data_IF_982505241438
#
_entry.id   IF_982505241438
#
_cell.length_a   1.000
_cell.length_b   1.000
_cell.length_c   1.000
_cell.angle_alpha   90.00
_cell.angle_beta   90.00
_cell.angle_gamma   90.00
#
_symmetry.space_group_name_H-M   'P 1'
#
loop_
_entity.id
_entity.type
_entity.pdbx_description
1 polymer ?
#
# COMPACT_ATOMS: atom_id res chain seq x y z
N UNK A 1 10.06 -26.44 -71.65
CA UNK A 1 10.51 -25.38 -70.83
C UNK A 1 9.27 -25.20 -69.21
N UNK A 2 10.06 -24.26 -68.42
CA UNK A 2 9.74 -24.73 -66.83
C UNK A 2 8.35 -24.84 -66.15
N UNK A 3 8.25 -25.60 -65.65
CA UNK A 3 6.96 -25.90 -64.52
C UNK A 3 6.75 -24.53 -63.73
N UNK A 4 5.89 -24.73 -62.77
CA UNK A 4 5.37 -24.27 -61.57
C UNK A 4 4.48 -23.00 -61.67
N UNK A 5 3.54 -22.57 -61.13
CA UNK A 5 2.52 -23.00 -60.09
C UNK A 5 2.11 -21.90 -59.13
N UNK A 6 0.79 -21.57 -59.13
CA UNK A 6 0.27 -20.92 -58.01
C UNK A 6 0.53 -19.48 -57.33
N UNK A 7 -0.46 -18.25 -57.60
CA UNK A 7 -1.68 -17.81 -57.04
C UNK A 7 -1.45 -16.79 -56.71
N UNK A 8 -2.79 -15.98 -57.38
CA UNK A 8 -3.37 -14.64 -57.78
C UNK A 8 -4.57 -14.27 -58.10
N UNK A 9 -5.28 -13.49 -57.60
CA UNK A 9 -6.70 -13.12 -57.52
C UNK A 9 -7.66 -12.77 -56.00
N UNK A 10 -8.24 -12.07 -55.26
CA UNK A 10 -9.03 -10.88 -55.94
C UNK A 10 -8.49 -9.92 -54.85
N UNK A 11 -8.14 -8.62 -55.64
CA UNK A 11 -9.01 -7.61 -56.15
C UNK A 11 -10.12 -7.54 -55.11
N UNK A 12 -10.83 -5.98 -54.59
CA UNK A 12 -11.33 -4.63 -55.75
C UNK A 12 -11.39 -3.47 -54.72
N UNK A 13 -11.08 -2.84 -55.55
CA UNK A 13 -10.42 -0.97 -55.31
C UNK A 13 -11.83 -0.38 -54.47
N UNK A 14 -11.85 0.98 -53.80
CA UNK A 14 -12.38 2.28 -53.83
C UNK A 14 -13.92 2.08 -53.59
N UNK A 15 -14.21 3.51 -51.84
CA UNK A 15 -14.61 4.31 -51.94
C UNK A 15 -14.19 5.15 -51.11
N UNK A 16 -13.50 6.54 -51.32
CA UNK A 16 -13.40 7.60 -50.33
C UNK A 16 -14.89 8.16 -50.12
N UNK A 17 -15.23 7.70 -48.71
CA UNK A 17 -16.36 9.38 -48.73
C UNK A 17 -16.13 9.52 -46.53
N UNK A 18 -15.45 10.52 -46.26
CA UNK A 18 -16.53 10.97 -45.43
C UNK A 18 -16.06 11.05 -44.32
N UNK A 19 -15.37 11.84 -43.19
CA UNK A 19 -15.09 12.00 -41.51
C UNK A 19 -14.24 11.29 -40.73
N UNK A 20 -13.46 11.67 -40.06
CA UNK A 20 -13.02 11.99 -38.87
C UNK A 20 -12.71 11.39 -37.92
N UNK A 21 -11.94 10.04 -38.11
CA UNK A 21 -11.04 9.28 -37.03
C UNK A 21 -9.99 9.80 -36.21
N UNK A 22 -10.38 10.72 -34.97
CA UNK A 22 -9.32 10.86 -33.79
C UNK A 22 -8.84 9.77 -34.06
N UNK A 23 -7.27 10.65 -33.31
CA UNK A 23 -6.15 9.80 -33.25
C UNK A 23 -6.99 10.04 -31.42
N UNK A 24 -7.81 8.51 -30.91
CA UNK A 24 -7.53 8.03 -29.58
C UNK A 24 -6.42 7.99 -29.60
N UNK A 25 -5.47 8.95 -28.40
CA UNK A 25 -4.50 8.56 -27.58
C UNK A 25 -4.72 7.43 -26.54
N UNK A 26 -4.00 6.19 -26.64
CA UNK A 26 -3.93 5.21 -25.48
C UNK A 26 -3.20 6.22 -24.55
N UNK A 27 -4.42 6.91 -23.31
CA UNK A 27 -3.71 7.25 -22.46
C UNK A 27 -3.28 5.78 -21.56
N UNK A 28 -2.28 5.81 -21.35
CA UNK A 28 -1.76 4.67 -19.80
C UNK A 28 -2.63 4.90 -18.77
N UNK A 29 -3.54 4.04 -18.52
CA UNK A 29 -4.23 4.50 -16.57
C UNK A 29 -3.10 3.66 -16.03
N UNK A 30 -2.50 4.83 -15.51
CA UNK A 30 -0.96 3.93 -14.38
C UNK A 30 -1.26 4.24 -13.17
N UNK A 31 -2.53 2.76 -13.22
CA UNK A 31 -3.33 2.61 -11.76
C UNK A 31 -2.64 1.46 -11.07
N UNK A 32 -2.11 1.62 -10.39
CA UNK A 32 -1.45 -0.33 -9.68
C UNK A 32 -2.76 0.19 -8.87
N UNK A 33 -2.74 -1.51 -8.36
CA UNK A 33 -3.47 -2.07 -7.65
C UNK A 33 -2.78 -2.20 -6.23
N UNK A 34 -4.10 -1.11 -5.42
CA UNK A 34 -4.27 -1.37 -3.60
C UNK A 34 -3.33 -2.32 -3.20
N UNK A 35 -1.96 -2.28 -2.41
CA UNK A 35 -1.62 -3.23 -1.63
C UNK A 35 -2.46 -3.35 -0.47
N UNK A 36 -3.18 -4.19 -0.07
CA UNK A 36 -3.65 -4.39 1.06
C UNK A 36 -3.07 -4.36 2.44
N UNK A 37 -3.43 -3.70 3.40
CA UNK A 37 -2.58 -3.18 4.59
C UNK A 37 -2.89 -4.41 5.89
N UNK A 38 -3.49 -5.84 5.37
CA UNK A 38 -3.81 -6.43 6.50
C UNK A 38 -2.99 -7.98 6.24
N UNK A 39 -2.51 -7.76 5.44
CA UNK A 39 -1.45 -9.41 5.26
C UNK A 39 -0.03 -9.20 5.05
N UNK A 40 0.81 -8.59 5.80
CA UNK A 40 1.66 -7.59 4.97
C UNK A 40 3.20 -8.59 4.61
N UNK A 41 2.99 -9.46 5.79
CA UNK A 41 4.48 -10.58 5.72
C UNK A 41 5.42 -11.06 4.31
N UNK A 42 4.18 -11.93 4.03
CA UNK A 42 4.04 -12.83 2.70
C UNK A 42 3.93 -12.03 1.51
N UNK A 43 3.34 -11.16 1.43
CA UNK A 43 3.48 -10.29 -0.12
C UNK A 43 4.66 -9.78 -0.08
N UNK A 44 5.45 -9.08 1.24
CA UNK A 44 6.57 -8.03 0.48
C UNK A 44 7.42 -8.92 0.42
N UNK A 45 7.87 -10.26 1.11
CA UNK A 45 8.99 -11.07 1.19
C UNK A 45 8.68 -11.68 -0.29
N UNK A 46 7.92 -12.44 -0.96
CA UNK A 46 7.45 -12.78 -2.21
C UNK A 46 7.85 -11.49 -3.12
N UNK A 47 7.62 -10.24 -3.14
CA UNK A 47 7.44 -9.73 -4.06
C UNK A 47 9.68 -9.78 -4.01
N UNK A 48 10.60 -8.85 -3.07
CA UNK A 48 11.53 -8.63 -2.61
C UNK A 48 11.94 -10.04 -3.18
N UNK A 49 11.86 -11.32 -2.91
CA UNK A 49 12.32 -12.17 -3.66
C UNK A 49 12.37 -12.31 -5.43
N UNK A 50 10.86 -11.93 -5.57
CA UNK A 50 10.40 -11.98 -6.93
C UNK A 50 11.35 -11.04 -8.08
N UNK A 51 11.79 -9.59 -7.12
CA UNK A 51 12.44 -9.04 -7.33
C UNK A 51 14.68 -9.19 -7.37
N UNK A 52 14.38 -10.45 -6.97
CA UNK A 52 16.23 -10.77 -7.32
C UNK A 52 16.82 -10.30 -5.70
N UNK A 53 16.00 -10.32 -4.71
CA UNK A 53 16.88 -10.25 -3.55
C UNK A 53 17.20 -11.10 -2.84
N UNK A 54 18.23 -11.34 -2.50
CA UNK A 54 18.44 -12.24 -1.55
C UNK A 54 17.71 -12.23 -0.02
N UNK A 55 17.39 -13.77 0.66
CA UNK A 55 16.85 -12.93 2.03
C UNK A 55 17.61 -13.35 3.41
N UNK A 56 19.09 -12.02 2.92
CA UNK A 56 19.96 -12.12 3.99
C UNK A 56 19.34 -10.88 4.62
N UNK A 57 17.89 -10.46 4.08
CA UNK A 57 16.87 -9.02 5.10
C UNK A 57 15.51 -9.36 5.24
N UNK A 58 14.80 -9.34 5.79
CA UNK A 58 13.40 -9.55 5.66
C UNK A 58 12.78 -8.55 6.17
N UNK A 59 11.34 -8.77 5.82
CA UNK A 59 10.80 -7.64 6.86
C UNK A 59 10.02 -8.44 8.02
N UNK A 60 9.99 -7.72 9.16
CA UNK A 60 9.42 -8.02 10.17
C UNK A 60 8.29 -6.85 10.89
N UNK A 61 6.84 -7.62 11.30
CA UNK A 61 5.90 -6.92 12.41
C UNK A 61 7.20 -5.82 13.35
N UNK A 62 6.31 -4.74 13.41
CA UNK A 62 6.24 -4.42 14.53
C UNK A 62 5.35 -4.08 15.50
N UNK A 63 5.18 -5.03 16.66
CA UNK A 63 3.93 -5.14 16.99
C UNK A 63 3.50 -4.48 18.19
N UNK A 64 4.54 -3.07 18.48
CA UNK A 64 4.30 -1.64 19.30
C UNK A 64 5.30 -1.10 19.51
N UNK A 65 5.69 0.13 20.26
CA UNK A 65 6.65 1.09 19.91
C UNK A 65 7.16 1.27 21.80
N UNK A 66 6.99 0.39 22.51
CA UNK A 66 7.43 0.17 24.08
C UNK A 66 8.73 -0.93 23.70
N UNK A 67 9.29 -0.28 24.38
CA UNK A 67 10.85 -1.23 24.62
C UNK A 67 10.65 -2.64 24.64
N UNK A 68 9.54 -2.98 25.16
CA UNK A 68 9.73 -4.53 25.61
C UNK A 68 9.23 -5.37 24.10
N UNK A 69 8.35 -4.51 23.63
CA UNK A 69 7.53 -5.28 22.07
C UNK A 69 9.08 -4.87 20.99
N UNK A 70 9.54 -4.07 20.81
CA UNK A 70 10.30 -3.43 20.15
C UNK A 70 11.93 -4.37 20.15
N UNK A 71 11.90 -4.85 21.52
CA UNK A 71 12.87 -6.17 21.79
C UNK A 71 12.82 -7.33 20.88
N UNK A 72 11.55 -7.63 20.49
CA UNK A 72 11.23 -8.89 19.50
C UNK A 72 11.90 -8.71 18.25
N UNK A 73 11.67 -7.76 17.64
CA UNK A 73 12.64 -7.34 16.34
C UNK A 73 14.31 -7.44 16.23
N UNK A 74 14.57 -8.48 15.16
CA UNK A 74 15.53 -9.51 14.83
C UNK A 74 16.45 -7.97 14.45
N UNK A 75 17.60 -8.18 15.14
CA UNK A 75 18.64 -6.59 14.31
C UNK A 75 19.70 -7.38 14.17
N UNK A 76 20.68 -6.32 13.27
CA UNK A 76 20.19 -5.10 13.16
C UNK A 76 18.92 -4.93 12.39
N UNK A 77 18.59 -3.60 12.26
CA UNK A 77 17.25 -3.33 11.42
C UNK A 77 17.89 -1.84 10.43
N UNK A 78 17.86 -1.66 9.35
CA UNK A 78 18.00 -0.99 8.57
C UNK A 78 16.82 -0.19 7.87
N UNK A 79 15.59 -0.86 7.89
CA UNK A 79 14.62 0.47 7.21
C UNK A 79 13.21 -0.09 8.13
N UNK A 80 12.49 0.51 8.09
CA UNK A 80 11.20 0.99 9.04
C UNK A 80 10.61 1.11 7.68
N UNK A 81 9.68 0.35 7.72
CA UNK A 81 8.00 1.11 6.53
C UNK A 81 6.91 1.55 7.56
N UNK A 82 6.61 2.69 7.60
CA UNK A 82 4.96 2.65 8.53
C UNK A 82 4.15 2.94 7.39
N UNK A 83 2.98 2.57 7.22
CA UNK A 83 1.46 2.63 6.94
C UNK A 83 0.64 3.33 7.61
N UNK A 84 0.53 4.67 6.68
CA UNK A 84 -1.11 5.49 7.94
C UNK A 84 -1.92 5.94 6.99
N UNK A 85 -2.97 6.37 7.84
CA UNK A 85 -3.74 7.32 6.76
C UNK A 85 -3.68 8.54 6.62
N UNK A 86 -4.22 9.23 5.13
CA UNK A 86 -4.37 10.78 4.41
C UNK A 86 -5.30 10.78 5.17
N UNK A 87 -5.10 11.63 5.89
CA UNK A 87 -6.81 12.35 7.04
C UNK A 87 -6.12 13.97 6.17
N UNK A 88 -7.57 14.43 6.09
CA UNK A 88 -7.56 15.97 6.25
C UNK A 88 -5.85 16.70 7.35
N UNK A 89 -6.32 16.50 8.18
CA UNK A 89 -5.13 16.77 9.74
C UNK A 89 -4.09 16.58 9.12
N UNK A 90 -3.14 15.80 8.36
CA UNK A 90 -2.21 14.86 8.04
C UNK A 90 -1.65 16.10 6.12
N UNK A 91 -2.73 16.07 6.01
CA UNK A 91 -2.26 17.18 4.28
C UNK A 91 -2.45 18.48 5.01
N UNK A 92 -2.93 18.95 5.68
CA UNK A 92 -2.65 20.41 6.18
C UNK A 92 -1.28 20.30 7.03
N UNK A 93 -0.99 19.16 7.99
CA UNK A 93 0.29 19.24 8.35
C UNK A 93 1.41 19.03 7.07
N UNK A 94 1.26 17.98 6.33
CA UNK A 94 1.99 18.10 5.18
C UNK A 94 2.24 19.21 4.42
N UNK A 95 1.68 19.89 4.21
CA UNK A 95 1.86 21.00 3.33
C UNK A 95 2.38 22.56 4.01
N UNK A 96 2.10 22.40 5.09
CA UNK A 96 2.90 23.40 6.54
C UNK A 96 4.29 23.19 6.72
N UNK A 97 4.24 21.97 6.31
CA UNK A 97 5.98 21.31 6.41
C UNK A 97 6.71 21.04 5.06
N UNK A 98 5.79 20.96 4.28
CA UNK A 98 6.94 21.76 2.80
C UNK A 98 7.00 23.15 2.22
N UNK A 99 5.72 24.01 3.21
CA UNK A 99 6.25 25.49 2.93
C UNK A 99 6.94 25.66 4.10
N UNK A 100 7.37 25.54 5.43
CA UNK A 100 8.11 25.88 6.05
C UNK A 100 9.93 25.37 5.61
N UNK A 101 9.87 23.77 5.10
CA UNK A 101 11.22 23.44 4.83
C UNK A 101 11.74 24.47 3.63
N UNK A 102 10.84 24.71 2.50
CA UNK A 102 10.87 25.34 1.46
C UNK A 102 11.24 26.88 1.91
N UNK A 103 10.94 27.65 2.59
CA UNK A 103 11.13 28.78 3.62
C UNK A 103 12.64 29.26 4.39
N UNK A 104 12.62 27.82 5.09
CA UNK A 104 14.10 27.75 5.91
C UNK A 104 15.16 27.19 5.41
N UNK A 105 14.92 26.03 4.55
CA UNK A 105 16.01 24.77 4.53
C UNK A 105 15.80 23.77 5.39
N UNK A 106 16.60 22.85 4.37
CA UNK A 106 17.00 21.36 5.48
C UNK A 106 18.37 21.28 4.97
N UNK A 107 18.83 20.33 5.50
CA UNK A 107 20.23 19.28 5.17
C UNK A 107 19.59 18.04 4.68
N UNK A 108 19.56 17.84 3.16
CA UNK A 108 19.47 16.54 2.52
C UNK A 108 21.09 16.35 1.76
N UNK A 109 21.61 15.05 2.59
CA UNK A 109 22.89 14.62 1.95
C UNK A 109 22.45 13.89 0.49
N UNK A 110 23.50 14.68 -0.31
CA UNK A 110 23.49 14.04 -1.38
C UNK A 110 23.46 12.33 -2.09
N UNK A 111 23.53 11.31 -0.75
CA UNK A 111 23.91 9.83 -0.97
C UNK A 111 22.27 9.45 -0.77
N UNK A 112 21.59 10.62 -0.08
CA UNK A 112 19.90 9.81 -0.38
C UNK A 112 19.37 9.56 -1.84
N UNK A 113 19.17 8.13 -1.99
CA UNK A 113 17.95 7.69 -2.79
C UNK A 113 16.62 8.70 -2.85
N UNK A 114 16.18 9.14 -3.80
CA UNK A 114 14.53 9.64 -3.22
C UNK A 114 13.91 9.13 -4.47
N UNK A 115 12.90 8.93 -4.82
CA UNK A 115 12.01 9.37 -6.07
C UNK A 115 10.67 9.47 -5.41
N UNK A 116 10.14 10.33 -6.86
CA UNK A 116 8.75 10.76 -6.73
C UNK A 116 7.81 9.80 -6.61
N UNK A 117 6.53 9.87 -6.36
CA UNK A 117 5.32 9.11 -6.13
C UNK A 117 4.73 9.53 -7.62
N UNK A 118 4.61 8.67 -8.98
CA UNK A 118 3.44 9.57 -9.78
C UNK A 118 2.39 8.68 -10.48
N UNK A 119 2.45 7.04 -9.89
CA UNK A 119 1.65 5.98 -10.26
C UNK A 119 1.05 6.07 -8.72
N UNK A 120 -0.60 6.05 -9.02
CA UNK A 120 -1.54 5.67 -7.86
C UNK A 120 -0.97 4.47 -7.42
N UNK A 121 -1.48 4.22 -5.93
CA UNK A 121 -1.42 3.14 -5.25
C UNK A 121 0.05 2.66 -5.60
N UNK A 122 1.00 3.11 -6.04
CA UNK A 122 2.42 2.80 -5.94
C UNK A 122 3.58 2.82 -4.60
N UNK A 123 2.80 3.67 -3.12
CA UNK A 123 3.57 3.79 -2.16
C UNK A 123 4.31 2.78 -1.63
N UNK A 124 3.49 1.31 -1.58
CA UNK A 124 3.93 0.14 -0.92
C UNK A 124 5.55 -0.37 -2.03
N UNK A 125 5.54 0.00 -3.35
CA UNK A 125 6.44 -0.07 -4.22
C UNK A 125 7.61 0.63 -3.70
N UNK A 126 7.73 1.87 -4.05
CA UNK A 126 8.23 3.09 -3.53
C UNK A 126 8.87 2.98 -2.47
N UNK A 127 8.22 2.56 -1.22
CA UNK A 127 8.90 2.60 0.19
C UNK A 127 10.00 1.32 -0.18
N UNK A 128 9.55 0.17 -0.81
CA UNK A 128 10.52 -0.76 -0.65
C UNK A 128 11.83 -0.29 -1.40
N UNK A 129 11.68 0.30 -3.15
CA UNK A 129 12.71 0.84 -3.56
C UNK A 129 13.79 1.95 -2.74
N UNK A 130 13.23 2.65 -1.70
CA UNK A 130 13.57 3.62 -1.18
C UNK A 130 14.05 2.66 0.04
N UNK A 131 13.60 1.94 0.69
CA UNK A 131 14.32 0.98 1.43
C UNK A 131 15.45 0.76 1.35
N UNK A 132 15.22 -0.49 0.20
CA UNK A 132 16.55 -1.09 -0.45
C UNK A 132 17.77 0.04 -1.27
N UNK A 133 17.58 0.49 -1.93
CA UNK A 133 18.40 1.62 -2.30
C UNK A 133 19.14 3.31 -1.44
N UNK A 134 18.57 2.95 -0.43
CA UNK A 134 19.45 3.45 0.83
C UNK A 134 20.62 3.00 1.50
N UNK A 135 20.03 1.11 1.10
CA UNK A 135 21.07 -0.09 1.74
C UNK A 135 21.49 -0.51 0.50
N UNK A 136 22.07 0.21 -0.26
CA UNK A 136 22.52 -0.88 -1.68
C UNK A 136 23.55 -1.75 -1.16
N UNK A 137 24.61 -1.09 -0.28
CA UNK A 137 25.77 -1.99 0.60
C UNK A 137 25.60 -3.13 1.28
N UNK A 138 24.41 -3.13 2.22
CA UNK A 138 24.11 -4.03 2.78
C UNK A 138 23.04 -5.12 1.81
N UNK A 139 22.64 -5.30 0.82
CA UNK A 139 21.69 -5.87 -0.33
C UNK A 139 22.64 -7.07 -0.51
N UNK A 140 22.55 -7.92 -1.17
CA UNK A 140 23.07 -9.10 -1.96
C UNK A 140 21.98 -9.60 -2.81
N UNK A 141 22.14 -8.52 -4.39
CA UNK A 141 21.30 -9.34 -5.52
C UNK A 141 21.36 -10.48 -6.26
N UNK A 142 20.46 -11.47 -6.16
CA UNK A 142 20.88 -12.74 -7.38
C UNK A 142 21.34 -12.14 -8.77
N UNK A 143 21.34 -12.96 -9.59
CA UNK A 143 21.92 -12.47 -10.65
C UNK A 143 20.94 -12.80 -11.31
N UNK A 144 20.81 -11.51 -12.26
CA UNK A 144 19.23 -11.27 -12.97
C UNK A 144 18.59 -10.11 -12.58
N UNK A 145 18.37 -10.06 -10.95
CA UNK A 145 17.56 -9.17 -10.55
C UNK A 145 17.11 -7.70 -10.98
N UNK A 146 15.69 -7.71 -11.04
CA UNK A 146 15.03 -6.79 -12.08
C UNK A 146 15.53 -5.58 -11.06
N UNK A 147 15.44 -5.21 -10.15
CA UNK A 147 15.52 -4.40 -9.19
C UNK A 147 16.98 -4.07 -8.58
N UNK A 148 18.44 -4.88 -8.64
CA UNK A 148 19.68 -4.45 -9.35
C UNK A 148 19.66 -3.28 -10.59
N UNK A 149 18.78 -3.94 -11.42
CA UNK A 149 19.01 -3.22 -12.56
C UNK A 149 18.68 -1.86 -12.69
N UNK A 150 17.20 -2.03 -12.39
CA UNK A 150 16.40 -0.76 -11.86
C UNK A 150 17.30 0.44 -11.49
N UNK A 151 17.86 0.27 -9.52
CA UNK A 151 18.64 0.80 -9.23
C UNK A 151 19.87 1.25 -9.46
N UNK A 152 20.71 0.41 -10.93
CA UNK A 152 21.76 1.28 -11.35
C UNK A 152 21.75 1.77 -12.60
N UNK A 153 20.70 1.72 -12.99
CA UNK A 153 20.17 2.72 -14.37
C UNK A 153 19.88 3.87 -13.97
N UNK A 154 18.93 3.98 -12.48
CA UNK A 154 18.37 5.05 -12.06
C UNK A 154 19.34 5.99 -11.13
N UNK A 155 20.63 5.55 -11.01
CA UNK A 155 21.58 5.95 -9.89
C UNK A 155 21.70 7.65 -10.13
N UNK A 156 22.14 8.07 -11.43
CA UNK A 156 21.95 9.19 -11.55
C UNK A 156 21.24 10.42 -12.21
N UNK A 157 19.77 9.70 -12.33
CA UNK A 157 18.65 10.30 -12.19
C UNK A 157 18.16 11.20 -11.43
N UNK A 158 17.48 12.14 -11.90
CA UNK A 158 16.66 12.95 -10.89
C UNK A 158 15.47 12.33 -10.32
N UNK A 159 14.82 12.98 -8.75
CA UNK A 159 13.55 12.31 -8.83
C UNK A 159 12.23 11.99 -9.56
N UNK A 160 12.01 12.69 -10.24
CA UNK A 160 11.25 12.82 -11.12
C UNK A 160 11.68 12.10 -12.24
N UNK A 161 13.05 12.21 -12.91
CA UNK A 161 13.07 11.12 -14.05
C UNK A 161 12.95 9.78 -13.27
N UNK A 162 13.56 9.32 -12.02
CA UNK A 162 13.09 8.19 -11.51
C UNK A 162 11.68 7.39 -11.65
N UNK A 163 10.61 8.41 -11.02
CA UNK A 163 9.77 8.21 -10.99
C UNK A 163 8.57 7.83 -12.95
N UNK A 164 9.25 8.46 -13.59
CA UNK A 164 8.94 8.38 -15.50
C UNK A 164 9.91 6.90 -15.45
N UNK A 165 10.39 6.82 -14.47
CA UNK A 165 11.18 5.75 -15.47
C UNK A 165 10.91 4.16 -14.41
N UNK A 166 9.96 4.20 -13.64
CA UNK A 166 9.20 3.59 -12.89
C UNK A 166 7.83 3.15 -13.78
N UNK A 167 7.45 4.14 -14.07
CA UNK A 167 6.45 3.82 -14.77
C UNK A 167 6.62 3.03 -15.97
N UNK A 168 7.76 2.91 -16.54
CA UNK A 168 7.75 2.71 -17.88
C UNK A 168 8.55 1.04 -17.68
N UNK A 169 8.68 0.95 -16.30
CA UNK A 169 9.80 -0.31 -16.17
C UNK A 169 8.65 -1.34 -15.79
N UNK A 170 8.31 -2.20 -16.49
CA UNK A 170 7.38 -3.57 -16.78
C UNK A 170 7.52 -4.75 -15.80
N UNK A 171 8.93 -4.80 -15.12
CA UNK A 171 9.33 -6.02 -14.71
C UNK A 171 8.78 -5.67 -13.11
N UNK A 172 8.97 -4.57 -12.41
CA UNK A 172 8.08 -3.90 -11.32
C UNK A 172 6.76 -4.28 -11.33
N UNK A 173 5.73 -3.23 -12.19
CA UNK A 173 4.53 -3.33 -12.72
C UNK A 173 3.96 -4.62 -12.57
N UNK A 174 4.43 -5.60 -13.19
CA UNK A 174 3.99 -6.95 -13.46
C UNK A 174 4.51 -7.83 -11.63
N UNK A 175 5.29 -7.59 -11.79
CA UNK A 175 5.66 -8.05 -10.00
C UNK A 175 4.79 -7.32 -8.75
N UNK A 176 4.53 -6.07 -9.10
CA UNK A 176 3.50 -5.69 -8.15
C UNK A 176 2.12 -6.25 -8.00
N UNK A 177 1.65 -6.44 -9.11
CA UNK A 177 0.21 -6.82 -9.42
C UNK A 177 0.11 -8.25 -9.62
N UNK A 178 1.15 -8.95 -9.09
CA UNK A 178 0.80 -10.45 -8.86
C UNK A 178 1.54 -10.22 -7.28
N UNK A 179 1.70 -9.50 -6.29
CA UNK A 179 1.82 -9.54 -5.29
C UNK A 179 0.52 -9.17 -4.10
N UNK A 180 -0.11 -7.99 -5.22
CA UNK A 180 -1.05 -7.55 -4.62
C UNK A 180 -2.40 -8.54 -4.87
N UNK A 181 -2.10 -9.93 -5.47
CA UNK A 181 -2.84 -10.68 -5.56
C UNK A 181 -2.72 -11.67 -4.62
N UNK A 182 -1.44 -11.73 -3.97
CA UNK A 182 -1.62 -12.58 -2.82
C UNK A 182 -1.91 -13.01 -1.82
N UNK A 183 -2.40 -11.85 -0.77
CA UNK A 183 -3.29 -11.92 0.22
C UNK A 183 -4.27 -12.67 0.49
N UNK A 184 -4.12 -13.14 1.60
CA UNK A 184 -6.05 -13.76 2.01
C UNK A 184 -6.95 -12.67 1.50
N UNK A 185 -7.16 -11.89 1.07
CA UNK A 185 -8.31 -11.28 -0.14
C UNK A 185 -8.11 -11.11 -1.00
N UNK A 186 -9.06 -12.03 -2.07
CA UNK A 186 -9.06 -12.15 -3.13
C UNK A 186 -9.56 -10.84 -4.01
N UNK A 187 -9.00 -11.22 -5.61
CA UNK A 187 -9.12 -9.81 -6.08
C UNK A 187 -10.15 -10.59 -7.11
N UNK A 188 -11.00 -8.98 -7.79
CA UNK A 188 -12.05 -9.97 -8.80
C UNK A 188 -11.64 -9.48 -9.95
N UNK A 189 -11.79 -10.69 -10.90
CA UNK A 189 -11.47 -10.95 -11.99
C UNK A 189 -12.82 -10.01 -12.57
N UNK A 190 -12.49 -9.54 -13.49
CA UNK A 190 -13.56 -8.65 -14.60
C UNK A 190 -14.81 -10.17 -15.36
N UNK A 191 -15.59 -10.28 -14.60
CA UNK A 191 -16.38 -11.49 -15.45
C UNK A 191 -17.15 -11.05 -16.70
N UNK A 192 -16.51 -11.76 -17.33
CA UNK A 192 -17.09 -12.20 -18.57
C UNK A 192 -18.60 -11.56 -18.69
N UNK A 193 -18.74 -10.96 -19.23
CA UNK A 193 -20.73 -10.91 -19.35
C UNK A 193 -21.26 -12.00 -20.40
N UNK A 194 -22.16 -12.79 -19.56
CA UNK A 194 -23.19 -13.57 -20.59
C UNK A 194 -24.87 -12.82 -19.77
N UNK A 195 -25.67 -13.14 -20.57
CA UNK A 195 -27.20 -12.50 -20.30
C UNK A 195 -28.36 -13.55 -19.53
N UNK A 196 -28.67 -13.62 -18.85
CA UNK A 196 -29.97 -14.46 -18.03
C UNK A 196 -31.08 -13.65 -17.92
N UNK A 197 -32.01 -13.92 -18.55
CA UNK A 197 -33.57 -13.48 -18.75
C UNK A 197 -33.96 -13.42 -17.39
N UNK A 198 -34.96 -12.08 -17.12
CA UNK A 198 -36.18 -12.14 -16.58
C UNK A 198 -36.88 -13.29 -15.86
N UNK A 199 -37.27 -13.42 -15.12
CA UNK A 199 -38.92 -13.82 -14.40
C UNK A 199 -39.36 -13.16 -13.04
N UNK A 200 -40.64 -12.57 -13.22
CA UNK A 200 -41.12 -11.99 -12.13
C UNK A 200 -41.94 -12.72 -12.34
N UNK A 201 -42.71 -13.22 -10.67
CA UNK A 201 -44.25 -13.77 -10.97
C UNK A 201 -44.84 -13.04 -9.45
N UNK A 202 -45.38 -12.34 -9.71
CA UNK A 202 -46.74 -12.09 -8.36
C UNK A 202 -48.00 -12.68 -7.88
N UNK A 203 -48.11 -12.60 -6.51
CA UNK A 203 -49.89 -12.52 -6.08
C UNK A 203 -49.66 -14.41 -5.86
N UNK A 204 -50.89 -14.47 -4.87
CA UNK A 204 -51.27 -13.85 -4.58
C UNK A 204 -52.46 -14.31 -2.79
N UNK A 205 -53.38 -13.70 -2.24
CA UNK A 205 -53.77 -13.98 -0.93
C UNK A 205 -54.57 -14.63 -0.64
N UNK A 206 -54.68 -15.23 1.22
CA UNK A 206 -56.15 -14.65 1.62
C UNK A 206 -55.85 -15.34 2.90
N UNK A 207 -56.51 -14.72 4.21
CA UNK A 207 -57.69 -14.28 5.15
C UNK A 207 -57.71 -15.40 5.82
N UNK A 208 -57.77 -15.81 7.39
CA UNK A 208 -58.17 -14.97 8.40
C UNK A 208 -58.43 -15.54 9.48
N UNK A 209 -58.24 -15.98 10.56
CA UNK A 209 -59.17 -15.86 11.75
C UNK A 209 -58.45 -15.17 13.17
N UNK A 210 -59.90 -14.67 14.27
CA UNK A 210 -59.32 -13.96 15.32
C UNK A 210 -59.39 -15.12 16.42
N UNK A 211 -58.96 -14.18 17.71
CA UNK A 211 -59.25 -14.38 19.14
C UNK A 211 -58.36 -15.15 19.95
N UNK A 212 -57.89 -14.74 21.46
CA UNK A 212 -58.28 -14.34 22.34
C UNK A 212 -57.52 -13.94 23.37
N UNK A 213 -57.33 -12.88 24.28
CA UNK A 213 -56.41 -12.81 25.12
C UNK A 213 -56.56 -13.27 26.80
N UNK A 214 -55.86 -13.92 27.78
CA UNK A 214 -56.08 -12.21 28.81
C UNK A 214 -54.39 -12.69 29.10
N UNK A 215 -53.73 -10.92 29.62
CA UNK A 215 -53.78 -10.35 30.86
C UNK A 215 -53.27 -11.13 32.13
N UNK A 216 -51.89 -10.59 32.49
CA UNK A 216 -51.35 -10.61 33.52
C UNK A 216 -50.61 -9.66 34.07
N UNK A 217 -51.02 -8.77 34.83
CA UNK A 217 -50.56 -7.57 35.29
C UNK A 217 -48.62 -7.42 36.18
N UNK A 218 -48.20 -6.43 36.20
CA UNK A 218 -47.88 -5.12 36.95
C UNK A 218 -46.63 -5.80 37.66
N UNK A 219 -45.55 -5.27 37.65
CA UNK A 219 -45.20 -4.25 38.49
C UNK A 219 -43.66 -3.24 38.46
N UNK A 220 -44.00 -2.20 38.44
CA UNK A 220 -42.65 -1.07 38.30
C UNK A 220 -41.57 -0.83 39.39
N UNK A 221 -40.89 0.24 38.79
CA UNK A 221 -39.99 0.86 40.63
C UNK A 221 -38.37 0.47 40.47
N UNK A 222 -37.61 0.87 40.67
CA UNK A 222 -37.24 2.63 40.11
C UNK A 222 -35.75 2.61 40.01
N UNK A 223 -35.13 4.10 40.42
CA UNK A 223 -33.69 4.00 39.32
C UNK A 223 -32.41 4.10 40.31
N UNK A 224 -31.38 3.80 39.92
CA UNK A 224 -29.66 4.29 40.28
C UNK A 224 -28.61 4.90 39.57
N UNK A 225 -28.61 5.93 40.08
CA UNK A 225 -27.67 6.65 40.31
C UNK A 225 -26.26 6.55 39.49
N UNK A 226 -25.66 7.44 38.29
CA UNK A 226 -24.38 7.36 37.63
C UNK A 226 -23.31 7.44 38.77
N UNK A 227 -22.48 6.77 38.35
CA UNK A 227 -20.79 6.96 39.50
C UNK A 227 -19.09 6.28 38.21
N UNK A 228 -18.91 7.94 38.09
CA UNK A 228 -17.66 7.37 37.68
C UNK A 228 -16.81 6.49 37.58
N UNK A 229 -15.98 5.40 36.46
CA UNK A 229 -15.04 4.69 36.82
C UNK A 229 -13.59 5.15 35.62
N UNK A 230 -12.36 5.74 36.45
CA UNK A 230 -11.56 5.60 36.30
C UNK A 230 -10.85 5.15 34.77
N UNK A 231 -10.14 6.04 34.17
CA UNK A 231 -9.06 5.85 33.21
C UNK A 231 -8.20 4.48 33.55
N UNK A 232 -9.18 3.30 32.55
CA UNK A 232 -8.06 2.19 32.58
C UNK A 232 -6.95 1.76 30.89
N UNK A 233 -6.18 2.02 31.34
CA UNK A 233 -5.10 1.45 30.26
C UNK A 233 -6.09 0.29 29.80
N UNK A 234 -6.41 -0.10 28.46
CA UNK A 234 -6.90 -0.90 27.90
C UNK A 234 -5.70 -1.75 27.12
N UNK A 235 -5.08 -2.75 28.27
CA UNK A 235 -4.20 -3.81 27.52
C UNK A 235 -4.72 -4.17 26.26
N UNK A 236 -4.04 -4.80 25.36
CA UNK A 236 -4.65 -5.41 24.29
C UNK A 236 -4.98 -7.12 24.56
N UNK A 237 -5.76 -6.97 23.94
CA UNK A 237 -6.55 -8.81 24.50
C UNK A 237 -5.83 -9.62 22.82
N UNK A 238 -5.08 -10.68 23.23
CA UNK A 238 -4.40 -11.40 22.08
C UNK A 238 -6.02 -11.94 21.48
N UNK A 239 -6.15 -11.90 20.33
CA UNK A 239 -7.19 -12.88 19.58
C UNK A 239 -6.78 -13.94 19.73
N UNK A 240 -7.40 -14.95 20.58
CA UNK A 240 -7.34 -16.40 20.12
C UNK A 240 -7.67 -16.94 19.36
N UNK A 241 -7.03 -17.84 18.26
CA UNK A 241 -7.50 -18.08 17.36
C UNK A 241 -9.48 -18.89 17.56
N UNK A 242 -10.26 -18.20 17.02
CA UNK A 242 -11.20 -18.50 16.60
C UNK A 242 -11.74 -19.10 15.11
N UNK A 243 -12.26 -20.16 15.07
CA UNK A 243 -12.44 -20.69 13.85
C UNK A 243 -13.36 -20.01 12.66
N UNK A 244 -13.10 -20.19 11.51
CA UNK A 244 -13.31 -19.40 10.34
C UNK A 244 -14.78 -19.24 10.23
N UNK A 245 -15.06 -18.08 10.59
CA UNK A 245 -16.59 -17.00 10.25
C UNK A 245 -16.24 -16.48 8.92
N UNK A 246 -16.57 -16.74 8.05
CA UNK A 246 -16.03 -15.97 6.26
C UNK A 246 -16.63 -14.57 6.87
N UNK A 247 -15.61 -14.24 6.81
CA UNK A 247 -15.38 -12.43 6.67
C UNK A 247 -14.40 -12.46 5.44
N UNK A 248 -15.25 -12.49 4.04
CA UNK A 248 -14.92 -12.38 2.79
C UNK A 248 -14.17 -10.50 2.88
N UNK A 249 -13.25 -10.33 3.23
CA UNK A 249 -12.48 -9.00 2.47
C UNK A 249 -12.02 -8.79 1.21
N UNK A 250 -12.18 -8.32 0.21
CA UNK A 250 -12.04 -8.22 -1.34
C UNK A 250 -10.74 -6.87 -1.58
N UNK A 251 -9.34 -7.33 -2.25
CA UNK A 251 -9.29 -6.26 -2.54
C UNK A 251 -9.63 -4.78 -3.50
N UNK A 252 -9.06 -3.77 -2.99
CA UNK A 252 -10.57 -3.01 -3.10
C UNK A 252 -10.06 -2.50 -4.45
N UNK A 253 -11.03 -1.97 -5.19
CA UNK A 253 -11.18 -2.14 -6.87
C UNK A 253 -10.34 -1.20 -6.92
N UNK A 254 -9.25 -1.17 -8.08
CA UNK A 254 -8.24 0.20 -8.93
C UNK A 254 -9.05 1.68 -8.36
N UNK A 255 -10.06 1.75 -8.80
CA UNK A 255 -10.37 2.51 -8.58
C UNK A 255 -10.87 3.29 -7.34
N UNK A 256 -11.00 2.32 -6.44
CA UNK A 256 -11.32 2.57 -5.01
C UNK A 256 -10.65 3.85 -4.27
N UNK A 257 -11.11 4.55 -3.51
CA UNK A 257 -10.01 5.90 -2.87
C UNK A 257 -9.61 5.37 -1.68
N UNK A 258 -8.09 4.66 -1.95
CA UNK A 258 -7.36 4.36 -0.75
C UNK A 258 -6.88 5.60 -0.62
N UNK A 259 -7.14 5.73 1.21
CA UNK A 259 -6.78 6.54 2.24
C UNK A 259 -5.24 6.28 2.83
N UNK A 260 -4.56 4.81 2.67
CA UNK A 260 -3.92 4.53 3.63
C UNK A 260 -2.44 4.45 2.61
N UNK A 261 -1.32 5.42 3.18
CA UNK A 261 0.03 5.34 2.58
C UNK A 261 1.13 4.93 3.11
N UNK A 262 1.81 4.22 2.19
CA UNK A 262 3.54 4.27 3.02
C UNK A 262 4.48 5.07 2.80
N UNK A 263 5.36 5.19 3.81
CA UNK A 263 6.53 6.00 3.35
C UNK A 263 7.77 4.83 4.06
N UNK A 264 9.31 5.33 3.95
CA UNK A 264 10.16 4.96 4.16
C UNK A 264 10.80 5.64 5.08
N UNK A 265 11.82 4.64 6.45
CA UNK A 265 12.46 5.93 7.28
C UNK A 265 13.77 4.62 7.44
N UNK A 266 14.73 5.35 7.47
CA UNK A 266 16.37 5.13 6.65
C UNK A 266 17.36 5.67 7.50
N UNK A 267 18.38 5.44 7.42
CA UNK A 267 19.41 5.61 8.12
C UNK A 267 20.45 6.05 6.84
N UNK A 268 21.18 7.24 6.94
CA UNK A 268 21.65 7.49 5.70
C UNK A 268 22.73 8.97 6.07
N UNK A 269 24.40 8.49 6.06
CA UNK A 269 25.42 9.56 6.43
C UNK A 269 24.85 10.11 8.12
N UNK A 270 24.51 9.11 8.97
CA UNK A 270 24.26 9.51 10.30
C UNK A 270 22.85 10.12 10.95
N UNK A 271 22.10 10.67 9.62
CA UNK A 271 20.90 10.83 9.54
C UNK A 271 19.87 9.95 9.40
N UNK A 272 18.26 10.14 9.89
CA UNK A 272 17.14 9.39 10.10
C UNK A 272 16.58 10.67 8.58
N UNK A 273 15.97 9.76 7.37
CA UNK A 273 15.62 10.51 6.94
C UNK A 273 13.96 9.69 6.57
N UNK A 274 12.69 10.21 6.47
CA UNK A 274 11.55 9.73 5.88
C UNK A 274 11.55 10.52 4.36
N UNK A 275 11.00 9.21 4.11
CA UNK A 275 10.95 9.14 1.93
C UNK A 275 9.97 8.62 1.48
N UNK A 276 9.47 10.01 1.47
CA UNK A 276 7.47 9.81 0.90
C UNK A 276 7.55 10.84 -0.53
N UNK A 277 7.27 9.78 -1.53
CA UNK A 277 7.31 10.16 -3.14
C UNK A 277 6.68 11.18 -3.26
N UNK A 278 4.88 11.38 -2.32
CA UNK A 278 4.37 12.28 -2.82
C UNK A 278 4.56 13.81 -2.41
N UNK A 279 5.82 13.96 -1.34
CA UNK A 279 6.51 15.14 -0.89
C UNK A 279 7.17 15.42 -2.06
N UNK A 280 7.93 16.72 -2.25
CA UNK A 280 8.66 16.87 -2.86
C UNK A 280 10.02 17.00 -2.98
N UNK A 281 10.69 16.27 -1.16
CA UNK A 281 11.80 15.98 -0.49
C UNK A 281 11.59 15.05 0.29
N UNK A 282 12.82 14.47 0.65
CA UNK A 282 13.01 13.73 1.70
C UNK A 282 13.03 14.51 3.03
N UNK A 283 12.39 13.78 4.19
CA UNK A 283 12.55 14.67 5.28
C UNK A 283 13.82 14.54 6.14
N UNK A 284 14.77 15.76 6.75
CA UNK A 284 15.49 15.12 7.71
C UNK A 284 14.79 14.86 9.02
N UNK A 285 15.01 14.21 9.39
CA UNK A 285 14.49 13.90 11.21
C UNK A 285 15.50 14.07 12.42
N UNK A 286 16.75 14.17 11.73
CA UNK A 286 17.94 14.04 12.70
C UNK A 286 18.72 13.44 12.75
N UNK A 287 19.56 13.05 13.95
CA UNK A 287 20.45 12.16 14.28
C UNK A 287 19.98 10.87 14.13
N UNK A 288 20.48 9.99 13.68
CA UNK A 288 20.40 8.41 14.42
C UNK A 288 21.63 7.73 13.84
N UNK A 289 21.83 6.46 13.98
CA UNK A 289 23.04 5.48 14.05
C UNK A 289 22.25 4.28 13.03
N UNK A 290 23.21 2.99 12.70
CA UNK A 290 22.79 1.70 12.46
C UNK A 290 22.54 0.87 13.68
N UNK A 291 22.70 1.34 15.05
CA UNK A 291 22.30 0.64 16.45
C UNK A 291 21.23 1.01 16.49
N UNK A 292 20.38 2.38 16.51
CA UNK A 292 19.37 3.21 16.80
C UNK A 292 18.47 3.59 16.03
N UNK A 293 18.81 2.74 14.94
CA UNK A 293 17.51 3.31 13.73
C UNK A 293 15.90 3.24 14.12
N UNK A 294 16.14 1.73 14.65
CA UNK A 294 15.01 1.60 15.00
C UNK A 294 14.14 1.83 16.23
N UNK A 295 14.61 2.66 17.22
CA UNK A 295 14.15 3.32 17.82
C UNK A 295 13.61 4.76 17.65
N UNK A 296 14.79 5.67 16.79
CA UNK A 296 14.76 6.79 16.39
C UNK A 296 13.49 6.81 15.62
N UNK A 297 13.64 5.71 14.22
CA UNK A 297 12.35 5.94 13.24
C UNK A 297 10.50 5.42 13.89
N UNK A 298 10.72 4.91 15.46
CA UNK A 298 9.54 4.64 15.79
C UNK A 298 9.52 6.00 16.42
N UNK A 299 9.82 7.03 17.07
CA UNK A 299 10.09 8.34 17.52
C UNK A 299 9.07 8.85 16.57
N UNK A 300 9.65 8.85 15.06
CA UNK A 300 8.90 9.78 14.02
C UNK A 300 7.46 8.96 14.15
N UNK A 301 7.42 7.64 14.14
CA UNK A 301 6.45 6.77 14.02
C UNK A 301 4.86 7.41 15.16
N UNK A 302 5.69 7.78 16.20
CA UNK A 302 4.88 8.14 17.04
C UNK A 302 4.07 9.76 16.89
N UNK A 303 5.08 10.74 16.19
CA UNK A 303 4.61 12.05 16.06
C UNK A 303 3.67 11.78 14.90
N UNK A 304 3.38 10.57 13.83
CA UNK A 304 2.40 11.12 12.99
C UNK A 304 1.27 10.34 13.71
N UNK A 305 1.16 9.55 14.73
CA UNK A 305 -0.09 8.98 15.38
C UNK A 305 -0.32 9.93 16.86
N UNK A 306 0.22 11.03 17.23
CA UNK A 306 0.38 11.67 17.98
C UNK A 306 -0.91 12.92 17.12
N UNK A 307 -0.65 13.33 16.22
CA UNK A 307 -0.95 14.38 15.12
C UNK A 307 -2.92 13.78 14.70
N UNK A 308 -2.54 12.42 15.23
CA UNK A 308 -4.04 12.06 14.69
C UNK A 308 -4.43 11.16 16.04
N UNK A 309 -5.26 11.56 16.64
CA UNK A 309 -4.95 10.55 18.26
C UNK A 309 -6.28 9.77 18.13
N UNK A 310 -7.23 9.83 17.48
CA UNK A 310 -8.68 9.02 17.30
C UNK A 310 -7.98 7.99 15.88
N UNK A 311 -6.99 7.93 15.29
CA UNK A 311 -6.77 6.93 14.34
C UNK A 311 -5.98 5.79 14.79
N UNK A 312 -6.38 4.50 13.92
CA UNK A 312 -5.90 3.61 14.47
C UNK A 312 -5.35 2.33 13.31
N UNK A 313 -5.53 3.15 12.23
CA UNK A 313 -5.12 2.87 11.16
C UNK A 313 -3.73 2.87 10.94
N UNK A 314 -3.00 2.35 11.44
CA UNK A 314 -1.19 2.32 11.51
C UNK A 314 -0.91 1.26 11.25
N UNK A 315 0.66 0.80 10.65
CA UNK A 315 1.12 -0.53 10.73
C UNK A 315 2.31 0.18 10.29
N UNK A 316 3.43 -0.46 11.21
CA UNK A 316 4.89 -0.54 10.67
C UNK A 316 5.51 -2.00 11.03
N UNK A 317 6.46 -2.27 9.62
CA UNK A 317 7.49 -3.19 9.65
C UNK A 317 8.82 -2.91 9.38
N UNK A 318 9.92 -3.66 10.19
CA UNK A 318 10.94 -2.96 10.09
C UNK A 318 11.68 -4.25 8.95
N UNK A 319 13.07 -3.85 8.44
CA UNK A 319 13.84 -4.61 7.19
C UNK A 319 14.86 -5.07 8.30
N UNK A 320 15.00 -6.08 8.72
CA UNK A 320 15.72 -6.51 9.80
C UNK A 320 16.59 -7.48 9.35
N UNK A 321 17.78 -8.15 9.48
CA UNK A 321 19.00 -9.23 9.42
C UNK A 321 18.09 -10.51 9.49
N UNK A 322 17.99 -11.75 8.42
CA UNK A 322 16.92 -12.88 8.83
C UNK A 322 18.21 -13.84 8.66
#
# INVERSE_FOLDING_TARGET
METRFTSFLLNISNICTSRSLLCIGYTVHTCFFPVNAILFFHSFYQFLKQLGLHPNWQFVDVYGMDPELLSMVPRPVCAVLLLFPITEKYEVFRTEEEEKIKSQGQDVTSSVYFMKQTISNACGTIGLIHAIANNKDKMHFESGSTLKKFLEESVSMSPEERARYLENYDAIRVTHETSAHEGQTESSSPSSSQPHSSHCRTKASSLCHHASLPWVKRNHVGPAKATSPSLRLRRWRPFLRLPSLGLHSVAPSPDEKVDLHFIALVHVDGHLYELDGRKPFPINHGETSDETLLEDAIEVCKKFMERDPDELRFNAIALSAA
#
